data_IF_035412038549
#
_entry.id   IF_035412038549
#
_cell.length_a   1.000
_cell.length_b   1.000
_cell.length_c   1.000
_cell.angle_alpha   90.00
_cell.angle_beta   90.00
_cell.angle_gamma   90.00
#
_symmetry.space_group_name_H-M   'P 1'
#
loop_
_entity.id
_entity.type
_entity.pdbx_description
1 polymer ?
#
# COMPACT_ATOMS: atom_id res chain seq x y z
N UNK A 1 -18.04 -71.71 -12.35
CA UNK A 1 -16.84 -71.11 -12.05
C UNK A 1 -17.28 -69.53 -12.70
N UNK A 2 -17.50 -68.77 -11.28
CA UNK A 2 -18.02 -67.31 -10.86
C UNK A 2 -17.12 -66.48 -11.26
N UNK A 3 -17.21 -65.81 -12.45
CA UNK A 3 -16.39 -64.78 -12.73
C UNK A 3 -16.95 -62.99 -12.00
N UNK A 4 -15.94 -62.73 -10.87
CA UNK A 4 -16.04 -61.55 -10.35
C UNK A 4 -16.03 -60.54 -10.86
N UNK A 5 -16.60 -59.58 -11.21
CA UNK A 5 -16.15 -58.36 -12.25
C UNK A 5 -15.72 -57.53 -10.84
N UNK A 6 -14.72 -57.18 -11.11
CA UNK A 6 -13.79 -55.59 -9.91
C UNK A 6 -13.70 -54.63 -10.69
N UNK A 7 -15.54 -53.78 -10.69
CA UNK A 7 -15.72 -52.64 -10.99
C UNK A 7 -15.02 -51.39 -10.24
N UNK A 8 -13.34 -50.98 -10.84
CA UNK A 8 -12.97 -49.97 -9.93
C UNK A 8 -13.58 -48.63 -10.51
N UNK A 9 -14.07 -48.30 -9.12
CA UNK A 9 -14.30 -46.62 -9.17
C UNK A 9 -13.66 -45.59 -9.21
N UNK A 10 -13.57 -44.79 -10.16
CA UNK A 10 -13.08 -43.88 -10.36
C UNK A 10 -13.24 -42.35 -9.65
N UNK A 11 -12.84 -42.24 -8.31
CA UNK A 11 -13.00 -40.90 -7.34
C UNK A 11 -12.66 -39.48 -8.13
N UNK A 12 -13.22 -38.91 -9.00
CA UNK A 12 -12.77 -37.58 -9.73
C UNK A 12 -12.91 -36.65 -8.18
N UNK A 13 -12.05 -36.25 -7.67
CA UNK A 13 -11.68 -34.87 -6.37
C UNK A 13 -11.65 -34.21 -7.50
N UNK A 14 -12.90 -33.24 -7.46
CA UNK A 14 -12.83 -31.62 -8.09
C UNK A 14 -11.67 -30.96 -6.76
N UNK A 15 -11.11 -30.45 -6.95
CA UNK A 15 -10.11 -29.69 -6.36
C UNK A 15 -10.72 -28.29 -6.62
N UNK A 16 -11.77 -27.53 -5.76
CA UNK A 16 -12.51 -26.50 -5.75
C UNK A 16 -11.59 -25.43 -5.33
N UNK A 17 -10.38 -24.67 -6.61
CA UNK A 17 -10.23 -23.58 -6.48
C UNK A 17 -10.30 -22.71 -5.94
N UNK A 18 -10.37 -21.99 -4.69
CA UNK A 18 -10.71 -20.81 -3.89
C UNK A 18 -10.43 -19.72 -4.87
N UNK A 19 -11.32 -18.93 -4.87
CA UNK A 19 -10.94 -17.32 -5.90
C UNK A 19 -10.04 -16.77 -4.66
N UNK A 20 -8.68 -16.69 -5.02
CA UNK A 20 -7.40 -15.79 -4.41
C UNK A 20 -8.19 -14.21 -4.21
N UNK A 21 -8.70 -13.57 -3.34
CA UNK A 21 -8.99 -12.14 -3.29
C UNK A 21 -7.67 -11.20 -3.65
N UNK A 22 -8.07 -10.86 -4.27
CA UNK A 22 -7.32 -9.82 -5.04
C UNK A 22 -7.26 -8.26 -3.44
N UNK A 23 -5.50 -8.43 -3.31
CA UNK A 23 -5.07 -7.54 -2.58
C UNK A 23 -5.98 -6.06 -2.89
N UNK A 24 -6.09 -5.21 -2.04
CA UNK A 24 -6.84 -4.17 -2.22
C UNK A 24 -5.46 -2.98 -1.29
N UNK A 25 -5.21 -2.64 -2.46
CA UNK A 25 -3.96 -1.65 -1.85
C UNK A 25 -4.15 0.10 -1.90
N UNK A 26 -4.43 0.53 -0.78
CA UNK A 26 -4.01 2.33 -0.68
C UNK A 26 -3.23 2.81 -0.81
N UNK A 27 -2.81 4.02 -2.05
CA UNK A 27 -1.52 4.85 -2.11
C UNK A 27 -2.10 6.22 -1.93
N UNK A 28 -1.61 6.59 -1.16
CA UNK A 28 -1.44 8.23 -0.73
C UNK A 28 -1.49 8.81 -2.07
N UNK A 29 -0.66 8.82 -3.13
CA UNK A 29 -0.01 9.68 -4.10
C UNK A 29 -0.34 8.49 -5.19
N UNK A 30 -0.39 9.47 -6.41
CA UNK A 30 -0.78 8.84 -7.91
C UNK A 30 0.41 8.21 -8.46
N UNK A 31 1.90 8.88 -7.45
CA UNK A 31 2.76 8.10 -8.57
C UNK A 31 3.04 6.53 -7.06
N UNK A 32 2.76 6.21 -6.52
CA UNK A 32 2.77 4.77 -5.45
C UNK A 32 1.70 4.23 -6.04
N UNK A 33 0.60 4.41 -6.46
CA UNK A 33 -0.02 3.92 -6.99
C UNK A 33 0.34 3.48 -8.59
N UNK A 34 1.04 3.98 -8.92
CA UNK A 34 1.42 3.65 -10.22
C UNK A 34 2.85 2.98 -10.31
N UNK A 35 3.31 2.60 -9.24
CA UNK A 35 4.59 1.66 -8.47
C UNK A 35 3.67 0.56 -8.06
N UNK A 36 2.66 0.15 -7.36
CA UNK A 36 1.73 -0.59 -7.12
C UNK A 36 1.38 -1.11 -8.08
N UNK A 37 0.97 -0.73 -9.10
CA UNK A 37 0.30 -1.18 -10.68
C UNK A 37 1.59 -1.93 -11.21
N UNK A 38 2.80 -1.59 -11.15
CA UNK A 38 3.60 -2.57 -12.16
C UNK A 38 4.13 -3.46 -11.15
N UNK A 39 3.93 -3.29 -9.79
CA UNK A 39 4.48 -4.42 -8.86
C UNK A 39 3.10 -5.65 -8.56
N UNK A 40 1.97 -5.27 -8.60
CA UNK A 40 0.98 -6.09 -8.42
C UNK A 40 0.02 -5.90 -9.33
N UNK A 41 0.26 -6.05 -10.32
CA UNK A 41 -1.00 -5.62 -11.82
C UNK A 41 -2.32 -6.47 -11.37
N UNK A 42 -2.11 -7.44 -10.69
CA UNK A 42 -4.00 -8.53 -9.67
C UNK A 42 -4.36 -7.53 -9.01
N UNK A 43 -3.95 -6.45 -8.60
CA UNK A 43 -4.10 -5.99 -7.16
C UNK A 43 -5.47 -4.94 -7.18
N UNK A 44 -6.58 -4.54 -6.67
CA UNK A 44 -7.29 -3.51 -6.76
C UNK A 44 -6.46 -2.23 -6.00
N UNK A 45 -6.06 -1.29 -6.80
CA UNK A 45 -5.34 -0.01 -6.66
C UNK A 45 -5.94 1.28 -6.43
N UNK A 46 -6.05 1.57 -5.37
CA UNK A 46 -6.88 3.08 -4.77
C UNK A 46 -5.51 4.08 -4.69
N UNK A 47 -6.02 5.31 -5.55
CA UNK A 47 -5.27 6.68 -5.22
C UNK A 47 -6.34 7.37 -4.70
N UNK A 48 -5.45 8.04 -3.27
CA UNK A 48 -6.70 8.33 -2.24
C UNK A 48 -6.05 10.25 -2.86
N UNK A 49 -5.22 10.53 -3.85
CA UNK A 49 -4.84 11.58 -4.29
C UNK A 49 -4.49 11.83 -5.70
N UNK A 50 -4.79 12.85 -6.47
CA UNK A 50 -4.63 12.84 -8.42
C UNK A 50 -3.36 13.95 -8.37
N UNK A 51 -2.97 14.14 -9.29
CA UNK A 51 -1.77 15.53 -9.74
C UNK A 51 -2.50 16.90 -9.45
N UNK A 52 -3.38 16.80 -9.52
CA UNK A 52 -3.85 18.24 -9.49
C UNK A 52 -4.17 18.69 -7.77
N UNK A 53 -4.03 17.71 -6.52
CA UNK A 53 -3.86 17.97 -5.63
C UNK A 53 -2.87 18.02 -4.54
N UNK A 54 -3.18 18.97 -3.77
CA UNK A 54 -1.81 18.91 -3.01
C UNK A 54 -1.96 18.28 -2.13
N UNK A 55 -0.73 17.22 -1.94
CA UNK A 55 -0.77 16.06 -1.34
C UNK A 55 -0.89 15.90 0.70
N UNK A 56 -0.61 17.49 1.43
CA UNK A 56 -0.21 17.88 2.36
C UNK A 56 -1.65 17.69 3.17
N UNK A 57 -2.82 18.22 2.04
CA UNK A 57 -4.64 19.00 2.58
C UNK A 57 -5.63 18.06 2.05
N UNK A 58 -5.72 17.09 2.55
CA UNK A 58 -7.05 15.76 2.24
C UNK A 58 -7.76 15.75 3.34
N UNK A 59 -9.16 16.17 2.46
CA UNK A 59 -10.10 15.90 3.49
C UNK A 59 -10.49 15.06 2.96
N UNK A 60 -10.58 14.38 4.71
CA UNK A 60 -11.21 12.55 5.09
C UNK A 60 -12.55 12.39 4.75
N UNK A 61 -12.74 12.31 3.56
CA UNK A 61 -14.61 12.18 3.03
C UNK A 61 -14.84 10.93 3.11
N UNK A 62 -15.78 10.62 3.17
CA UNK A 62 -16.46 9.03 3.37
C UNK A 62 -15.98 8.02 2.33
N UNK A 63 -15.60 8.71 1.32
CA UNK A 63 -15.12 7.57 0.14
C UNK A 63 -13.98 7.46 0.54
N UNK A 64 -13.09 8.07 0.82
CA UNK A 64 -11.57 7.55 1.22
C UNK A 64 -11.72 6.95 2.23
N UNK A 65 -12.29 6.86 3.67
CA UNK A 65 -12.28 5.99 4.54
C UNK A 65 -12.92 4.82 4.35
N UNK A 66 -14.09 4.73 3.48
CA UNK A 66 -14.29 3.73 2.71
C UNK A 66 -13.49 2.90 2.30
N UNK A 67 -12.74 3.13 1.32
CA UNK A 67 -11.43 2.66 0.84
C UNK A 67 -10.22 1.91 1.66
N UNK A 68 -10.04 2.92 2.33
CA UNK A 68 -8.98 2.50 3.58
C UNK A 68 -9.42 1.71 4.61
N UNK A 69 -10.57 1.60 4.73
CA UNK A 69 -11.22 0.13 5.46
C UNK A 69 -11.09 -0.47 5.16
N UNK A 70 -11.33 -0.88 4.02
CA UNK A 70 -10.78 -2.14 3.14
C UNK A 70 -9.74 -2.48 2.65
N UNK A 71 -8.61 -1.95 2.78
CA UNK A 71 -7.64 -1.93 2.27
C UNK A 71 -6.54 -2.76 3.18
N UNK A 72 -5.75 -3.66 2.15
CA UNK A 72 -4.67 -4.63 2.89
C UNK A 72 -3.57 -4.10 3.02
N UNK A 73 -3.15 -3.09 2.61
CA UNK A 73 -1.77 -2.38 2.34
C UNK A 73 -2.34 -0.90 2.27
N UNK A 74 -1.70 -0.08 2.92
CA UNK A 74 -1.53 1.07 2.24
C UNK A 74 0.12 1.54 1.69
N UNK A 75 0.04 2.27 1.04
CA UNK A 75 1.27 2.77 0.78
C UNK A 75 1.17 4.08 0.64
N UNK A 76 2.03 4.97 1.22
CA UNK A 76 2.37 6.73 1.15
C UNK A 76 3.90 6.77 1.45
N UNK A 77 3.85 7.90 1.01
CA UNK A 77 5.49 9.05 0.99
C UNK A 77 6.16 8.52 2.05
N UNK A 78 5.28 8.97 3.78
CA UNK A 78 5.94 9.48 4.66
C UNK A 78 6.67 10.76 5.09
N UNK A 79 7.68 10.74 5.93
CA UNK A 79 8.34 12.25 5.96
C UNK A 79 7.67 13.66 6.25
N UNK A 80 6.44 13.36 7.15
CA UNK A 80 5.35 14.12 7.21
C UNK A 80 4.75 14.64 6.16
N UNK A 81 4.55 14.06 4.67
CA UNK A 81 3.67 14.40 3.51
C UNK A 81 2.35 14.55 3.86
N UNK A 82 2.06 13.25 4.58
CA UNK A 82 0.50 12.95 5.25
C UNK A 82 0.00 13.35 6.56
N UNK A 83 0.79 13.70 6.67
CA UNK A 83 0.44 14.25 8.50
C UNK A 83 -0.24 14.58 9.25
N UNK A 84 -0.99 15.69 7.95
CA UNK A 84 -2.26 16.60 8.05
C UNK A 84 -3.58 15.74 8.00
N UNK A 85 -3.56 14.70 7.72
CA UNK A 85 -4.62 13.88 6.89
C UNK A 85 -4.95 12.23 7.06
N UNK A 86 -3.67 11.77 6.90
CA UNK A 86 -3.98 10.33 7.61
C UNK A 86 -4.14 9.47 8.58
N UNK A 87 -3.70 10.71 10.23
CA UNK A 87 -4.12 9.62 10.76
C UNK A 87 -5.32 9.87 11.26
N UNK A 88 -6.12 11.23 11.10
CA UNK A 88 -7.35 10.70 11.22
C UNK A 88 -8.67 9.88 9.61
N UNK A 89 -7.77 10.13 8.89
CA UNK A 89 -8.34 9.32 8.51
C UNK A 89 -8.40 7.71 8.75
N UNK A 90 -7.26 7.20 9.02
CA UNK A 90 -6.88 5.66 9.93
C UNK A 90 -7.60 5.74 11.20
N UNK A 91 -7.73 5.99 11.71
CA UNK A 91 -8.74 6.70 13.54
C UNK A 91 -10.15 6.00 12.59
N UNK A 92 -10.84 6.99 11.46
CA UNK A 92 -12.43 6.94 10.93
C UNK A 92 -12.58 5.53 10.24
N UNK A 93 -11.47 4.89 9.47
CA UNK A 93 -11.36 3.63 8.81
C UNK A 93 -11.73 2.70 9.78
N UNK A 94 -10.64 2.90 10.67
CA UNK A 94 -10.87 1.77 12.15
C UNK A 94 -10.22 0.17 11.07
N UNK A 95 -9.21 0.83 10.41
CA UNK A 95 -8.48 -0.87 10.21
C UNK A 95 -7.55 -1.24 10.17
N UNK A 96 -7.65 -2.03 11.36
CA UNK A 96 -6.17 -2.08 12.07
C UNK A 96 -4.90 -2.98 11.22
N UNK A 97 -5.01 -3.21 9.61
CA UNK A 97 -4.30 -3.95 9.51
C UNK A 97 -3.40 -2.06 8.63
N UNK A 98 -3.98 -1.82 8.48
CA UNK A 98 -2.85 -0.23 7.85
C UNK A 98 -3.54 1.07 8.90
N UNK A 99 -3.19 0.55 9.96
CA UNK A 99 -2.64 1.65 10.90
C UNK A 99 -1.41 1.89 11.60
N UNK A 100 -1.04 2.88 11.58
CA UNK A 100 0.23 2.90 12.25
C UNK A 100 0.98 1.74 13.00
N UNK A 101 2.52 1.63 12.20
CA UNK A 101 2.93 0.35 12.93
C UNK A 101 2.86 -1.18 12.41
N UNK A 102 1.47 -0.61 12.00
CA UNK A 102 0.92 -2.14 11.64
C UNK A 102 1.70 -2.81 9.89
N UNK A 103 1.98 -4.02 10.06
CA UNK A 103 1.91 -4.93 8.80
C UNK A 103 1.99 -4.09 7.33
N UNK A 104 0.45 -4.09 6.85
CA UNK A 104 0.31 -3.58 6.10
C UNK A 104 0.42 -1.88 5.69
N UNK A 105 1.19 -1.28 6.89
CA UNK A 105 1.22 0.12 6.58
C UNK A 105 2.30 0.11 5.89
N UNK A 106 2.97 0.52 4.91
CA UNK A 106 4.01 0.90 4.07
C UNK A 106 4.31 2.24 3.88
N UNK A 107 5.61 2.87 4.28
CA UNK A 107 6.01 4.59 3.96
C UNK A 107 7.01 4.26 3.36
N UNK A 108 7.30 5.09 1.86
CA UNK A 108 8.47 5.25 1.45
C UNK A 108 9.74 5.35 1.95
N UNK A 109 9.36 6.76 2.61
CA UNK A 109 10.58 7.20 3.78
C UNK A 109 11.06 6.54 4.70
N UNK A 110 11.10 5.42 4.83
CA UNK A 110 11.13 4.04 5.94
C UNK A 110 12.26 3.52 5.04
N UNK A 111 12.51 3.36 4.12
CA UNK A 111 13.16 2.15 3.19
C UNK A 111 14.54 2.92 2.49
N UNK A 112 14.44 4.31 2.46
CA UNK A 112 15.22 5.69 2.28
C UNK A 112 15.48 6.26 2.67
N UNK A 113 16.85 6.95 2.71
CA UNK A 113 17.21 8.24 3.46
C UNK A 113 16.83 9.20 2.43
N UNK A 114 15.71 10.01 3.21
CA UNK A 114 15.55 11.32 3.20
C UNK A 114 16.87 12.61 2.75
N UNK A 115 16.98 13.25 2.10
CA UNK A 115 17.55 14.44 1.78
C UNK A 115 16.99 15.73 2.96
N UNK A 116 17.86 16.68 2.87
CA UNK A 116 17.10 18.03 3.30
C UNK A 116 16.70 17.95 4.57
N UNK A 117 17.45 17.16 5.41
CA UNK A 117 16.51 16.68 7.09
C UNK A 117 17.28 18.10 7.60
N UNK A 118 16.01 18.66 8.01
CA UNK A 118 16.54 20.18 9.13
C UNK A 118 15.88 20.03 10.50
N UNK A 119 16.88 19.89 11.41
CA UNK A 119 17.08 20.00 12.56
C UNK A 119 16.24 21.33 13.06
N UNK A 120 16.77 22.58 12.20
CA UNK A 120 16.07 23.65 12.80
C UNK A 120 14.70 23.89 11.88
N UNK A 121 13.51 24.01 12.77
CA UNK A 121 12.57 24.80 11.67
C UNK A 121 12.32 26.05 11.20
N UNK A 122 12.94 26.06 9.99
CA UNK A 122 13.10 27.05 9.15
C UNK A 122 11.59 28.07 9.30
N UNK A 123 11.24 28.65 9.98
CA UNK A 123 10.10 29.42 9.65
C UNK A 123 9.76 30.52 9.14
N UNK A 124 8.78 30.15 8.14
CA UNK A 124 8.66 31.12 7.29
C UNK A 124 8.77 30.41 5.29
N UNK A 125 9.62 30.00 5.31
CA UNK A 125 10.47 29.16 3.95
C UNK A 125 9.36 28.38 3.85
N UNK A 126 8.18 28.38 3.06
CA UNK A 126 7.45 27.16 2.43
C UNK A 126 7.28 25.67 3.23
N UNK A 127 6.68 24.75 2.65
CA UNK A 127 6.75 23.40 3.11
C UNK A 127 7.92 22.85 3.36
N UNK A 128 8.26 22.88 4.79
CA UNK A 128 9.76 22.50 5.34
C UNK A 128 9.33 21.17 6.08
N UNK A 129 9.76 20.23 6.01
CA UNK A 129 9.41 18.56 6.60
C UNK A 129 10.61 18.31 7.08
N UNK A 130 10.58 18.47 8.61
CA UNK A 130 11.53 17.85 9.77
C UNK A 130 12.33 16.40 9.15
N UNK A 131 11.78 16.02 8.78
CA UNK A 131 11.73 14.48 8.28
C UNK A 131 12.58 14.24 7.01
N UNK A 132 12.68 15.55 6.55
CA UNK A 132 13.10 15.57 4.89
C UNK A 132 12.59 15.55 3.42
N UNK A 133 13.22 15.26 2.66
CA UNK A 133 11.93 15.94 1.03
C UNK A 133 11.06 14.57 0.79
N UNK A 134 9.90 14.99 1.29
CA UNK A 134 9.15 13.58 0.40
C UNK A 134 9.08 13.31 -0.58
N UNK A 135 9.62 14.06 -1.63
CA UNK A 135 9.64 13.92 -2.76
C UNK A 135 10.48 12.74 -3.78
N UNK A 136 10.33 11.56 -2.67
CA UNK A 136 11.31 10.62 -3.29
C UNK A 136 11.34 9.73 -4.41
N UNK A 137 9.79 10.24 -5.00
CA UNK A 137 9.62 9.39 -6.68
C UNK A 137 10.54 10.26 -7.72
N UNK A 138 10.90 11.63 -7.47
CA UNK A 138 11.84 12.07 -8.12
C UNK A 138 13.48 11.66 -8.61
N UNK A 139 13.76 10.56 -7.92
CA UNK A 139 14.87 9.86 -7.80
C UNK A 139 14.71 8.65 -7.98
N UNK A 140 15.66 7.81 -8.89
CA UNK A 140 15.29 6.86 -9.77
C UNK A 140 15.59 6.02 -9.00
N UNK A 141 16.83 5.86 -8.08
CA UNK A 141 17.50 4.52 -7.19
C UNK A 141 16.25 5.09 -6.07
N UNK A 142 16.31 5.96 -5.55
CA UNK A 142 15.51 5.80 -4.74
C UNK A 142 13.97 4.63 -4.73
N UNK A 143 13.54 4.99 -6.01
CA UNK A 143 12.35 4.83 -6.33
C UNK A 143 12.59 3.01 -6.94
N UNK A 144 13.60 2.20 -6.98
CA UNK A 144 14.27 1.34 -7.37
C UNK A 144 14.36 0.38 -5.79
N UNK A 145 15.05 0.89 -4.74
CA UNK A 145 14.93 0.70 -3.32
C UNK A 145 13.54 0.47 -3.09
N UNK A 146 12.57 1.58 -3.29
CA UNK A 146 11.67 1.52 -2.49
C UNK A 146 10.86 0.43 -3.40
N UNK A 147 10.80 0.18 -4.82
CA UNK A 147 10.18 -1.28 -5.24
C UNK A 147 10.19 -2.08 -4.86
N UNK A 148 11.47 -2.73 -4.26
CA UNK A 148 12.18 -4.00 -4.02
C UNK A 148 11.53 -3.94 -2.53
N UNK A 149 11.44 -3.66 -1.58
CA UNK A 149 11.07 -3.56 -0.38
C UNK A 149 9.19 -3.56 -0.50
N UNK A 150 8.68 -3.00 -1.23
CA UNK A 150 7.17 -3.02 -1.00
C UNK A 150 7.04 -4.04 -1.94
N UNK A 151 7.78 -4.78 -3.07
CA UNK A 151 7.46 -5.95 -3.50
C UNK A 151 8.08 -7.02 -2.24
N UNK A 152 8.73 -7.08 -1.41
CA UNK A 152 8.82 -7.97 -0.26
C UNK A 152 7.60 -8.30 0.49
N UNK A 153 7.10 -6.46 1.00
CA UNK A 153 5.98 -6.50 1.77
C UNK A 153 4.67 -7.37 1.13
N UNK A 154 4.24 -6.78 -0.07
CA UNK A 154 3.60 -8.00 -0.58
C UNK A 154 3.22 -9.02 -0.51
N UNK A 155 4.75 -9.64 -1.24
CA UNK A 155 4.97 -11.28 -1.03
C UNK A 155 4.65 -11.67 0.41
N UNK A 156 5.11 -11.03 1.70
CA UNK A 156 4.44 -11.18 2.67
C UNK A 156 2.88 -11.42 2.96
N UNK A 157 2.53 -10.55 2.39
CA UNK A 157 1.00 -10.05 3.13
C UNK A 157 0.27 -11.25 1.83
N UNK A 158 0.57 -11.72 0.97
CA UNK A 158 0.32 -12.48 -0.35
C UNK A 158 1.41 -13.40 -0.87
N UNK A 159 1.57 -14.50 -0.16
CA UNK A 159 2.41 -15.72 -0.62
C UNK A 159 2.05 -16.60 -1.76
N UNK A 160 1.26 -16.19 -2.17
CA UNK A 160 0.77 -17.11 -3.59
C UNK A 160 1.44 -16.38 -4.92
#
# INVERSE_FOLDING_TARGET
MRTVSKLLGLVCVWLVALPASALNIFACEPEWAALARALAPQANIYSATHVYQDPHYIEARPSLIARLRRADIAFCSGAALEEGWLPALQQRASNPAVREGAPGMFYAADVVSTIEKHHEALVGRGHVHAEGNPHLHLDPDRVQTIARHFSQRLMQLDPE
#
